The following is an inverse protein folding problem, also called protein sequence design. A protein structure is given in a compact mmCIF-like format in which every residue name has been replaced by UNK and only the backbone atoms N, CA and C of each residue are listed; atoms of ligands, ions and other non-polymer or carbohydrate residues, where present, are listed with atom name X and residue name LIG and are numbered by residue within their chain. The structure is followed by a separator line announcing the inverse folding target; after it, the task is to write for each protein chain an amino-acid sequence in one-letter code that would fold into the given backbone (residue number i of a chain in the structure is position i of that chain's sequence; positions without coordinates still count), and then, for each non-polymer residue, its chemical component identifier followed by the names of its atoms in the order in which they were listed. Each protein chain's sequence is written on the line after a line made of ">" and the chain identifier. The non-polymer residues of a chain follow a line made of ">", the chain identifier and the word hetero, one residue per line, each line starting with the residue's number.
data_IF_985190383766
#
_entry.id   IF_985190383766
#
_cell.length_a   1.000
_cell.length_b   1.000
_cell.length_c   1.000
_cell.angle_alpha   90.00
_cell.angle_beta   90.00
_cell.angle_gamma   90.00
#
_symmetry.space_group_name_H-M   'P 1'
#
loop_
_entity.id
_entity.type
_entity.pdbx_description
1 polymer ?
#
# COMPACT_ATOMS: atom_id res chain seq x y z
N UNK A 1 11.10 -9.25 12.10
CA UNK A 1 10.65 -7.82 11.26
C UNK A 1 9.10 -8.79 10.55
N UNK A 2 8.06 -7.99 10.44
CA UNK A 2 7.29 -8.96 9.20
C UNK A 2 7.20 -8.14 7.73
N UNK A 3 7.78 -8.90 6.92
CA UNK A 3 8.31 -8.55 5.55
C UNK A 3 6.62 -8.33 4.98
N UNK A 4 6.78 -7.13 4.24
CA UNK A 4 5.61 -6.80 3.35
C UNK A 4 6.25 -6.78 1.99
N UNK A 5 4.93 -7.08 1.28
CA UNK A 5 5.56 -6.80 -0.46
C UNK A 5 5.89 -5.65 -0.49
N UNK A 6 5.42 -4.65 -0.29
CA UNK A 6 5.76 -3.02 -0.63
C UNK A 6 7.20 -3.17 -0.11
N UNK A 7 8.16 -3.71 0.55
CA UNK A 7 9.13 -3.17 1.10
C UNK A 7 9.88 -4.25 -0.24
N UNK A 8 10.13 -4.80 -1.38
CA UNK A 8 10.82 -5.73 -1.88
C UNK A 8 11.33 -4.71 -3.65
N UNK A 9 12.33 -4.74 -4.06
CA UNK A 9 13.29 -4.47 -4.38
C UNK A 9 12.42 -3.80 -5.59
N UNK A 10 11.70 -4.50 -6.76
CA UNK A 10 11.02 -4.50 -7.94
C UNK A 10 10.14 -3.70 -7.64
N UNK A 11 9.20 -3.31 -6.15
CA UNK A 11 8.41 -2.54 -6.44
C UNK A 11 7.97 -1.54 -6.90
N UNK A 12 9.45 -1.17 -6.65
CA UNK A 12 9.17 0.91 -6.86
C UNK A 12 9.35 1.19 -8.32
N UNK A 13 9.84 -0.18 -9.30
CA UNK A 13 9.67 -0.32 -10.39
C UNK A 13 8.76 -0.39 -11.31
N UNK A 14 7.59 -0.75 -10.60
CA UNK A 14 6.83 -1.02 -10.66
C UNK A 14 5.69 0.01 -10.98
N UNK A 15 5.79 0.95 -9.59
CA UNK A 15 5.19 1.94 -9.33
C UNK A 15 5.77 2.99 -10.11
N UNK A 16 6.78 3.16 -10.52
CA UNK A 16 7.36 4.62 -11.35
C UNK A 16 6.40 5.33 -12.26
N UNK A 17 6.10 4.68 -12.87
CA UNK A 17 5.41 5.33 -13.83
C UNK A 17 4.01 5.70 -13.52
N UNK A 18 3.32 5.55 -12.36
CA UNK A 18 2.19 5.92 -11.88
C UNK A 18 2.80 7.05 -11.06
N UNK A 19 3.54 6.98 -10.65
CA UNK A 19 4.38 7.98 -9.47
C UNK A 19 5.07 9.02 -10.51
N UNK A 20 5.37 9.09 -11.67
CA UNK A 20 5.84 10.24 -12.75
C UNK A 20 7.62 10.99 -12.20
N UNK A 21 8.08 8.92 -11.89
CA UNK A 21 9.33 9.20 -11.21
C UNK A 21 10.46 8.01 -12.16
N UNK A 22 11.16 8.04 -11.42
CA UNK A 22 12.52 7.13 -11.37
C UNK A 22 12.88 6.30 -10.06
N UNK A 23 12.82 5.31 -9.72
CA UNK A 23 12.72 4.36 -8.80
C UNK A 23 14.71 4.46 -8.35
N UNK A 24 14.67 4.32 -6.82
CA UNK A 24 16.17 4.58 -6.68
C UNK A 24 16.00 3.55 -5.09
N UNK A 25 17.01 3.31 -4.68
CA UNK A 25 17.54 2.50 -3.18
C UNK A 25 18.77 3.57 -2.56
N UNK A 26 18.66 4.02 -1.61
CA UNK A 26 19.42 4.43 -0.73
C UNK A 26 19.75 3.69 0.56
N UNK A 27 20.98 2.54 0.36
CA UNK A 27 21.25 1.95 1.73
C UNK A 27 22.55 2.95 2.38
N UNK A 28 22.12 2.94 3.94
CA UNK A 28 22.96 3.42 4.44
C UNK A 28 23.20 2.51 5.26
N UNK A 29 24.86 1.88 5.95
CA UNK A 29 25.41 0.88 6.36
C UNK A 29 26.43 1.25 7.18
N UNK A 30 26.62 1.27 8.76
CA UNK A 30 27.96 1.69 9.64
C UNK A 30 27.46 0.24 10.76
N UNK A 31 28.94 0.47 11.42
CA UNK A 31 29.01 -0.84 12.21
C UNK A 31 27.59 -0.65 13.72
N UNK A 32 27.06 0.29 13.52
CA UNK A 32 25.63 0.17 14.19
C UNK A 32 24.31 -0.58 13.63
N UNK A 33 24.55 -0.11 12.42
CA UNK A 33 23.48 -1.52 11.81
C UNK A 33 23.17 -0.73 10.17
N UNK A 34 22.04 -0.81 9.87
CA UNK A 34 21.62 -0.72 8.39
C UNK A 34 20.09 0.06 8.05
N UNK A 35 19.87 0.92 7.28
CA UNK A 35 18.53 1.70 7.26
C UNK A 35 18.60 1.42 5.41
N UNK A 36 17.55 0.96 5.14
CA UNK A 36 16.96 0.85 3.99
C UNK A 36 15.99 1.71 3.37
N UNK A 37 16.35 2.59 2.28
CA UNK A 37 15.09 3.66 2.01
C UNK A 37 15.11 3.31 0.33
N UNK A 38 14.09 2.57 -0.04
CA UNK A 38 13.36 2.98 -1.76
C UNK A 38 12.30 3.97 -1.51
N UNK A 39 12.65 4.60 -3.24
CA UNK A 39 11.99 6.05 -3.03
C UNK A 39 12.04 6.19 -5.04
N UNK A 40 10.95 6.58 -4.88
CA UNK A 40 10.62 7.46 -6.47
C UNK A 40 11.23 8.81 -6.57
N UNK A 41 12.35 9.01 -7.17
CA UNK A 41 13.11 11.02 -7.60
C UNK A 41 12.05 11.01 -8.72
N UNK A 42 11.12 12.28 -8.43
CA UNK A 42 10.29 13.28 -9.60
C UNK A 42 10.71 14.47 -9.74
N UNK A 43 10.75 14.80 -11.27
CA UNK A 43 10.99 16.31 -10.75
C UNK A 43 10.11 16.89 -10.12
N UNK A 44 10.65 18.23 -9.40
CA UNK A 44 9.56 18.84 -8.98
C UNK A 44 9.46 20.31 -9.88
N UNK A 45 10.28 20.83 -10.21
CA UNK A 45 10.19 22.40 -11.38
C UNK A 45 12.10 22.59 -11.40
N UNK A 46 11.92 23.60 -12.29
CA UNK A 46 12.96 24.31 -12.14
C UNK A 46 12.94 25.53 -11.67
N UNK A 47 14.11 26.28 -10.73
CA UNK A 47 14.12 27.48 -10.49
C UNK A 47 15.35 27.94 -10.69
N UNK A 48 15.77 29.46 -11.31
CA UNK A 48 16.89 29.81 -11.65
C UNK A 48 17.80 29.19 -12.50
N UNK A 49 16.89 28.27 -13.02
CA UNK A 49 17.52 27.30 -14.44
C UNK A 49 18.04 25.88 -14.02
N UNK A 50 17.98 25.81 -12.90
CA UNK A 50 18.41 24.45 -11.89
C UNK A 50 16.80 23.30 -11.92
N UNK A 51 16.93 22.51 -12.43
CA UNK A 51 16.18 21.27 -12.15
C UNK A 51 16.05 20.80 -10.90
N UNK A 52 15.27 20.54 -10.20
CA UNK A 52 14.55 20.24 -8.41
C UNK A 52 13.75 19.31 -8.88
N UNK A 53 14.38 18.08 -7.47
CA UNK A 53 13.27 16.54 -6.93
C UNK A 53 12.97 16.82 -6.58
N UNK A 54 11.84 15.95 -5.49
CA UNK A 54 11.36 15.44 -4.46
C UNK A 54 10.88 13.97 -4.55
N UNK A 55 11.12 13.59 -3.38
CA UNK A 55 11.08 11.88 -3.28
C UNK A 55 9.67 11.81 -2.31
N UNK A 56 9.46 10.60 -3.29
CA UNK A 56 7.74 9.82 -2.39
C UNK A 56 8.45 8.10 -2.31
N UNK A 57 8.01 7.72 -1.59
CA UNK A 57 7.97 6.46 -0.98
C UNK A 57 7.16 5.63 -2.19
N UNK A 58 7.12 4.58 -3.05
CA UNK A 58 6.32 3.84 -4.05
C UNK A 58 4.81 3.67 -3.12
N UNK A 59 4.16 3.80 -4.18
CA UNK A 59 2.31 3.20 -3.32
C UNK A 59 2.87 1.70 -2.77
N UNK A 60 1.71 2.31 -1.52
CA UNK A 60 1.67 1.24 -0.35
C UNK A 60 2.25 1.74 0.81
N UNK A 61 2.81 0.86 1.41
CA UNK A 61 4.06 1.50 2.96
C UNK A 61 4.83 0.45 3.12
N UNK A 62 5.53 1.05 2.08
CA UNK A 62 7.22 0.39 2.46
C UNK A 62 8.64 1.69 2.29
N UNK A 63 8.20 2.48 3.04
CA UNK A 63 9.28 3.64 3.19
C UNK A 63 10.42 3.47 3.81
N UNK A 64 10.84 4.23 4.42
CA UNK A 64 12.44 4.16 5.19
C UNK A 64 11.95 2.74 6.50
N UNK A 65 13.34 1.88 6.87
CA UNK A 65 12.66 0.98 7.84
C UNK A 65 14.70 0.80 7.88
N UNK A 66 14.66 0.75 9.08
CA UNK A 66 16.03 -0.05 10.01
C UNK A 66 16.08 -1.13 9.78
N UNK A 67 16.98 -2.36 8.81
CA UNK A 67 16.39 -3.30 8.65
C UNK A 67 17.23 -3.72 10.01
N UNK A 68 18.33 -3.47 10.44
CA UNK A 68 19.34 -4.00 11.52
C UNK A 68 20.02 -2.87 12.47
N UNK A 69 19.68 -2.98 13.92
CA UNK A 69 20.55 -2.05 14.46
C UNK A 69 21.19 -2.58 15.98
N UNK A 70 22.02 -2.57 15.84
CA UNK A 70 22.64 -2.48 17.66
C UNK A 70 21.28 -1.82 18.64
N UNK A 71 21.25 -3.00 19.64
CA UNK A 71 19.95 -2.23 20.53
C UNK A 71 20.82 -1.11 21.50
N UNK A 72 19.89 -0.40 21.66
CA UNK A 72 20.15 1.47 21.87
C UNK A 72 20.94 2.17 21.28
N UNK A 73 21.11 1.54 19.86
CA UNK A 73 21.72 2.30 19.01
C UNK A 73 21.02 2.96 17.81
N UNK A 74 19.45 2.81 17.72
CA UNK A 74 18.60 3.12 17.13
C UNK A 74 18.51 4.35 16.66
N UNK A 75 18.80 5.26 17.51
CA UNK A 75 18.23 6.84 17.54
C UNK A 75 19.92 7.51 17.06
N UNK A 76 21.10 6.77 16.99
CA UNK A 76 22.23 7.20 16.59
C UNK A 76 22.53 6.83 15.03
N UNK A 77 21.86 5.15 15.15
CA UNK A 77 22.31 5.05 13.21
C UNK A 77 21.21 5.90 12.91
N UNK A 78 19.27 6.18 13.12
CA UNK A 78 18.67 7.09 12.46
C UNK A 78 19.57 9.12 12.15
N UNK A 79 20.48 9.31 13.33
CA UNK A 79 20.54 10.57 12.93
C UNK A 79 21.83 10.67 11.98
N UNK A 80 22.68 9.51 11.77
CA UNK A 80 24.10 9.31 11.27
C UNK A 80 23.31 9.56 9.58
N UNK A 81 22.37 8.71 9.43
CA UNK A 81 21.40 8.61 8.33
C UNK A 81 20.88 9.58 7.98
N UNK A 82 20.10 10.35 8.30
CA UNK A 82 19.95 11.33 8.65
C UNK A 82 21.06 12.33 7.56
N UNK A 83 22.00 12.78 8.44
CA UNK A 83 22.92 13.60 8.24
C UNK A 83 23.68 13.33 6.66
N UNK A 84 23.68 11.77 6.24
CA UNK A 84 24.30 11.18 5.30
C UNK A 84 23.34 11.64 3.80
N UNK A 85 22.18 11.69 4.24
CA UNK A 85 20.99 12.01 3.36
C UNK A 85 20.58 13.30 3.04
N UNK A 86 21.14 13.83 3.92
CA UNK A 86 21.01 15.23 3.43
C UNK A 86 21.96 15.81 2.40
N UNK A 87 23.24 15.24 2.75
CA UNK A 87 24.41 15.47 1.56
C UNK A 87 23.72 14.97 0.55
N UNK A 88 23.58 13.92 0.06
CA UNK A 88 22.65 13.16 -0.91
C UNK A 88 21.67 13.78 -1.03
N UNK A 89 20.93 14.39 -1.13
CA UNK A 89 19.28 15.30 -1.23
C UNK A 89 20.41 16.42 -1.37
N UNK A 90 20.97 16.87 -1.23
CA UNK A 90 21.77 18.54 -1.45
C UNK A 90 22.17 18.24 -2.95
N UNK A 91 23.27 16.81 -3.01
CA UNK A 91 23.99 16.79 -4.36
C UNK A 91 22.80 16.67 -5.35
N UNK A 92 22.08 15.91 -5.38
CA UNK A 92 20.78 15.15 -6.18
C UNK A 92 19.80 16.67 -6.38
N UNK A 93 19.92 17.98 -5.86
CA UNK A 93 18.36 19.10 -5.74
C UNK A 93 17.21 18.07 -5.38
N UNK A 94 17.19 17.47 -4.30
CA UNK A 94 16.22 17.14 -3.71
C UNK A 94 15.66 17.96 -2.50
N UNK A 95 14.30 18.38 -2.80
CA UNK A 95 13.78 19.50 -1.86
C UNK A 95 12.74 18.95 -0.79
N UNK A 96 12.31 18.20 -0.87
CA UNK A 96 10.95 17.38 -0.38
C UNK A 96 10.77 15.92 0.17
N UNK A 97 10.47 15.66 0.67
CA UNK A 97 10.34 13.82 0.83
C UNK A 97 8.87 13.62 1.59
N UNK A 98 8.22 13.22 1.04
CA UNK A 98 7.10 12.24 1.49
C UNK A 98 7.16 10.54 2.10
N UNK A 99 7.27 10.51 2.85
CA UNK A 99 7.39 8.95 3.27
C UNK A 99 6.49 8.40 3.78
N UNK A 100 6.07 6.89 2.94
CA UNK A 100 4.72 6.10 4.13
C UNK A 100 5.38 5.20 4.54
N UNK A 101 5.07 5.39 5.83
CA UNK A 101 6.22 4.12 6.93
C UNK A 101 5.58 2.92 7.05
N UNK A 102 5.76 1.93 7.02
CA UNK A 102 5.28 0.48 7.14
C UNK A 102 5.05 0.56 8.20
N UNK A 103 3.55 -0.06 8.61
CA UNK A 103 2.86 -0.03 9.80
C UNK A 103 3.34 -1.46 10.38
N UNK A 104 3.55 -2.22 10.13
CA UNK A 104 4.32 -3.31 10.59
C UNK A 104 5.60 -3.42 11.01
N UNK A 105 6.14 -2.40 10.64
CA UNK A 105 7.74 -2.47 11.19
C UNK A 105 7.67 -1.58 12.48
N UNK A 106 6.35 -0.57 13.10
CA UNK A 106 6.53 0.00 13.93
C UNK A 106 7.83 1.13 14.02
N UNK A 107 8.66 1.43 13.31
CA UNK A 107 9.29 2.19 13.25
C UNK A 107 9.37 3.43 13.02
N UNK A 108 8.34 4.47 12.40
CA UNK A 108 7.58 5.90 12.62
C UNK A 108 8.20 6.70 13.45
N UNK A 109 7.98 6.52 14.73
CA UNK A 109 8.65 6.85 15.79
C UNK A 109 10.04 7.01 16.07
N UNK A 110 10.86 6.41 15.96
CA UNK A 110 11.79 6.60 15.84
C UNK A 110 12.79 7.94 14.93
N UNK A 111 11.61 7.83 13.82
CA UNK A 111 12.27 8.98 12.67
C UNK A 111 11.52 10.94 13.15
N UNK A 112 10.72 11.04 14.50
CA UNK A 112 10.29 11.92 14.51
C UNK A 112 11.43 13.13 14.60
N UNK A 113 12.61 12.70 15.25
CA UNK A 113 13.46 14.31 15.24
C UNK A 113 13.64 14.36 13.92
N UNK A 114 13.77 14.08 12.95
CA UNK A 114 14.06 13.66 11.50
C UNK A 114 13.03 14.22 10.47
N UNK A 115 11.93 13.34 10.49
CA UNK A 115 10.99 14.04 10.17
C UNK A 115 9.63 14.45 10.78
N UNK A 116 8.67 15.25 10.24
CA UNK A 116 7.20 15.94 10.52
C UNK A 116 6.79 14.07 10.45
N UNK A 117 6.21 13.62 11.75
CA UNK A 117 5.48 12.48 11.77
C UNK A 117 4.17 12.59 11.67
N UNK A 118 3.46 12.43 10.83
CA UNK A 118 1.44 12.70 11.03
C UNK A 118 1.10 11.23 11.20
N UNK A 119 0.53 10.90 11.92
CA UNK A 119 -0.93 9.74 12.00
C UNK A 119 -1.71 9.81 11.04
N UNK A 120 -1.83 8.56 9.86
CA UNK A 120 -2.65 9.21 8.45
C UNK A 120 -4.17 8.10 8.78
N UNK A 121 -4.19 7.35 9.41
CA UNK A 121 -5.22 6.18 9.80
C UNK A 121 -4.43 4.87 10.22
N UNK A 122 -5.56 3.96 9.73
CA UNK A 122 -5.13 2.04 10.20
C UNK A 122 -5.20 1.41 8.80
N UNK A 123 -3.92 0.42 8.69
CA UNK A 123 -4.03 -0.88 8.42
C UNK A 123 -4.28 -1.89 8.92
N UNK A 124 -6.00 -2.28 8.12
CA UNK A 124 -6.37 -3.37 8.62
C UNK A 124 -6.23 -4.82 8.38
N UNK A 125 -5.61 -5.38 9.54
CA UNK A 125 -4.83 -7.12 9.06
C UNK A 125 -6.03 -8.00 9.80
N UNK A 126 -6.04 -9.22 9.04
CA UNK A 126 -6.49 -10.02 9.79
C UNK A 126 -5.58 -11.19 10.15
N UNK A 127 -5.44 -11.32 11.39
CA UNK A 127 -4.18 -12.62 12.20
C UNK A 127 -4.38 -13.74 11.58
N UNK A 128 -3.67 -14.34 11.03
CA UNK A 128 -3.63 -15.57 10.34
C UNK A 128 -2.97 -16.71 11.42
N UNK A 129 -2.76 -16.63 12.32
CA UNK A 129 -2.19 -17.26 13.42
C UNK A 129 -3.53 -17.54 14.47
N UNK A 130 -4.42 -16.96 14.41
CA UNK A 130 -5.48 -17.69 15.22
C UNK A 130 -6.57 -18.34 14.52
N UNK A 131 -8.14 -18.76 15.25
CA UNK A 131 -9.24 -19.05 14.65
C UNK A 131 -9.84 -17.54 14.38
N UNK A 132 -9.19 -17.12 13.43
CA UNK A 132 -10.02 -15.68 12.93
C UNK A 132 -11.21 -15.92 12.42
N UNK A 133 -11.88 -16.34 12.49
CA UNK A 133 -13.45 -16.34 11.32
C UNK A 133 -14.29 -16.61 12.71
N UNK A 134 -14.01 -17.34 13.45
CA UNK A 134 -14.76 -16.71 15.03
C UNK A 134 -14.04 -15.66 16.36
N UNK A 135 -12.99 -15.36 16.00
CA UNK A 135 -12.29 -15.00 17.05
C UNK A 135 -12.45 -13.00 16.30
N UNK A 136 -11.75 -13.20 15.37
CA UNK A 136 -11.73 -11.47 14.53
C UNK A 136 -12.97 -11.44 13.73
N UNK A 137 -13.71 -11.82 12.72
CA UNK A 137 -14.52 -11.39 12.19
C UNK A 137 -16.20 -11.57 12.43
N UNK A 138 -16.97 -10.46 13.04
CA UNK A 138 -17.92 -9.66 13.19
C UNK A 138 -18.71 -10.95 13.22
N UNK A 139 -20.11 -11.34 13.71
CA UNK A 139 -21.26 -12.21 13.26
C UNK A 139 -21.56 -11.70 12.21
N UNK A 140 -21.78 -10.46 12.19
CA UNK A 140 -22.58 -9.74 10.39
C UNK A 140 -22.01 -10.44 9.14
N UNK A 141 -20.42 -10.48 9.26
CA UNK A 141 -19.20 -11.13 8.23
C UNK A 141 -19.63 -12.52 8.20
N UNK A 142 -19.74 -12.84 9.43
CA UNK A 142 -20.19 -14.13 8.93
C UNK A 142 -21.47 -14.74 9.00
N UNK A 143 -21.96 -13.92 9.06
CA UNK A 143 -23.79 -14.10 8.43
C UNK A 143 -23.46 -13.87 6.93
N UNK A 144 -22.58 -12.64 6.58
CA UNK A 144 -22.86 -12.56 4.95
C UNK A 144 -21.76 -12.96 4.31
N UNK A 145 -20.63 -14.12 4.84
CA UNK A 145 -20.30 -15.48 4.49
C UNK A 145 -21.08 -16.63 3.98
N UNK A 146 -22.50 -17.16 5.07
CA UNK A 146 -22.97 -18.47 5.15
C UNK A 146 -23.82 -18.02 4.18
N UNK A 147 -24.57 -16.38 3.80
CA UNK A 147 -25.36 -15.83 3.00
C UNK A 147 -24.77 -16.14 1.83
N UNK A 148 -23.56 -15.97 1.31
CA UNK A 148 -22.65 -16.53 -0.19
C UNK A 148 -23.00 -17.88 -0.86
N UNK A 149 -22.29 -18.39 0.23
CA UNK A 149 -22.27 -19.86 0.79
C UNK A 149 -23.92 -20.58 0.48
N UNK A 150 -24.46 -20.48 0.96
CA UNK A 150 -26.31 -20.78 0.49
C UNK A 150 -26.30 -20.31 -0.96
N UNK A 151 -26.11 -19.12 -1.21
CA UNK A 151 -26.51 -18.87 -2.74
C UNK A 151 -25.50 -19.56 -3.92
N UNK A 152 -24.88 -20.62 -3.69
CA UNK A 152 -23.94 -21.54 -4.00
C UNK A 152 -22.81 -20.69 -5.07
N UNK A 153 -22.05 -19.30 -4.31
CA UNK A 153 -21.06 -18.90 -5.09
C UNK A 153 -20.06 -19.78 -4.42
N UNK A 154 -18.78 -19.67 -5.18
CA UNK A 154 -17.86 -20.37 -5.61
C UNK A 154 -16.62 -19.99 -5.49
N UNK A 155 -15.41 -19.92 -4.85
CA UNK A 155 -14.44 -19.36 -4.58
C UNK A 155 -13.02 -19.51 -5.46
N UNK A 156 -12.55 -19.60 -6.28
CA UNK A 156 -11.71 -19.79 -7.49
C UNK A 156 -10.15 -19.49 -7.11
N UNK A 157 -9.42 -19.59 -7.19
CA UNK A 157 -7.92 -19.28 -7.16
C UNK A 157 -7.05 -19.12 -8.64
N UNK A 158 -6.22 -18.13 -9.15
CA UNK A 158 -5.49 -18.01 -10.70
C UNK A 158 -4.58 -17.65 -10.69
N UNK A 159 -3.36 -17.58 -10.86
CA UNK A 159 -2.00 -17.03 -11.45
C UNK A 159 -1.98 -16.93 -13.00
N UNK A 160 -3.17 -17.38 -13.71
CA UNK A 160 -3.59 -17.23 -15.08
C UNK A 160 -3.45 -15.16 -15.92
N UNK A 161 -2.05 -14.88 -16.04
CA UNK A 161 -2.65 -13.40 -16.70
C UNK A 161 -3.89 -13.31 -17.56
N UNK A 162 -4.03 -14.26 -18.19
CA UNK A 162 -5.42 -14.02 -19.24
C UNK A 162 -6.48 -13.60 -18.58
N UNK A 163 -6.66 -13.68 -17.22
CA UNK A 163 -7.55 -13.46 -16.30
C UNK A 163 -8.22 -11.84 -16.11
N UNK A 164 -6.68 -11.22 -16.57
CA UNK A 164 -6.65 -9.40 -16.48
C UNK A 164 -7.82 -8.90 -17.32
N UNK A 165 -7.98 -9.52 -18.49
CA UNK A 165 -8.92 -8.65 -19.24
C UNK A 165 -10.99 -8.96 -18.47
N UNK A 166 -10.71 -10.28 -18.25
CA UNK A 166 -12.08 -10.24 -17.34
C UNK A 166 -12.31 -9.50 -16.22
N UNK A 167 -11.23 -9.67 -14.87
CA UNK A 167 -10.90 -8.76 -13.71
C UNK A 167 -11.20 -7.23 -14.43
N UNK A 168 -10.70 -6.68 -15.07
CA UNK A 168 -11.06 -5.24 -15.86
C UNK A 168 -12.27 -4.80 -16.17
N UNK A 169 -12.61 -5.74 -16.61
CA UNK A 169 -14.36 -5.33 -17.03
C UNK A 169 -15.08 -5.30 -15.95
N UNK A 170 -14.97 -6.38 -14.74
CA UNK A 170 -15.47 -6.39 -13.53
C UNK A 170 -15.42 -4.98 -12.48
N UNK A 171 -13.43 -4.75 -12.87
CA UNK A 171 -13.34 -3.04 -12.33
C UNK A 171 -13.77 -2.08 -12.72
N UNK A 172 -14.20 -1.99 -13.64
CA UNK A 172 -14.66 -0.93 -15.05
C UNK A 172 -15.91 -0.35 -13.99
N UNK A 173 -16.80 -1.49 -14.28
CA UNK A 173 -18.31 -1.83 -13.21
C UNK A 173 -18.15 -1.18 -11.85
N UNK A 174 -17.23 -1.33 -11.11
CA UNK A 174 -17.22 -1.37 -9.71
C UNK A 174 -16.74 0.40 -9.98
N UNK A 175 -15.83 0.84 -10.42
CA UNK A 175 -14.84 2.25 -11.13
C UNK A 175 -16.09 3.21 -10.84
N UNK A 176 -17.26 2.87 -11.77
CA UNK A 176 -18.37 3.59 -12.74
C UNK A 176 -19.00 3.92 -11.21
N UNK A 177 -19.32 2.69 -10.48
CA UNK A 177 -20.54 2.74 -9.23
C UNK A 177 -19.95 3.22 -7.91
N UNK A 178 -18.72 3.27 -7.74
CA UNK A 178 -18.19 4.03 -7.21
C UNK A 178 -17.81 5.22 -7.02
N UNK A 179 -17.71 6.04 -8.34
CA UNK A 179 -16.70 7.18 -8.95
C UNK A 179 -15.42 6.98 -8.17
N UNK A 180 -14.86 6.09 -9.04
CA UNK A 180 -13.39 6.23 -8.29
C UNK A 180 -12.30 7.18 -9.43
N UNK A 181 -11.51 7.77 -8.76
CA UNK A 181 -10.90 8.99 -9.16
C UNK A 181 -9.99 8.43 -10.51
N UNK A 182 -9.42 9.29 -11.31
CA UNK A 182 -8.47 8.85 -11.87
C UNK A 182 -7.45 8.14 -11.84
N UNK A 183 -6.63 8.47 -10.77
CA UNK A 183 -5.79 7.44 -9.57
C UNK A 183 -5.60 6.30 -9.66
N UNK A 184 -6.94 5.59 -9.40
CA UNK A 184 -7.68 4.12 -9.49
C UNK A 184 -7.55 3.55 -10.67
N UNK A 185 -7.88 4.35 -11.48
CA UNK A 185 -7.95 3.56 -13.00
C UNK A 185 -6.32 2.35 -13.34
N UNK A 186 -7.41 1.46 -13.68
CA UNK A 186 -6.38 0.35 -14.32
C UNK A 186 -6.57 0.10 -15.59
N UNK A 187 -5.32 -0.21 -16.22
CA UNK A 187 -5.12 -0.89 -17.28
C UNK A 187 -4.68 -2.29 -17.65
N UNK A 188 -4.71 -2.49 -18.63
CA UNK A 188 -3.89 -3.85 -18.82
C UNK A 188 -2.55 -3.98 -18.80
N UNK A 189 -2.10 -3.06 -19.37
CA UNK A 189 -0.93 -2.90 -19.35
C UNK A 189 0.17 -2.55 -18.05
N UNK A 190 -0.21 -1.88 -17.01
CA UNK A 190 -0.58 -1.77 -15.69
C UNK A 190 -0.57 -3.09 -15.44
N UNK A 191 -1.66 -4.08 -15.54
CA UNK A 191 -1.76 -4.95 -14.47
C UNK A 191 -0.82 -6.48 -15.12
N UNK A 192 -0.36 -6.39 -16.37
CA UNK A 192 0.17 -7.12 -16.87
C UNK A 192 1.74 -6.70 -16.48
N UNK A 193 2.60 -6.26 -16.01
CA UNK A 193 3.64 -5.37 -15.23
C UNK A 193 3.67 -6.44 -13.93
N UNK A 194 2.57 -6.83 -13.27
CA UNK A 194 2.75 -7.78 -11.89
C UNK A 194 3.03 -8.90 -12.39
N UNK A 195 2.13 -9.15 -12.69
CA UNK A 195 2.71 -10.97 -13.74
C UNK A 195 4.26 -11.02 -14.20
N UNK A 196 4.52 -9.75 -15.10
CA UNK A 196 5.43 -9.74 -15.67
C UNK A 196 6.22 -9.46 -14.18
N UNK A 197 6.77 -8.71 -13.48
CA UNK A 197 7.65 -8.51 -12.56
C UNK A 197 7.88 -9.62 -11.39
N UNK A 198 6.00 -10.56 -10.87
CA UNK A 198 6.01 -11.06 -9.65
C UNK A 198 5.36 -12.41 -9.98
N UNK A 199 5.55 -13.63 -10.98
CA UNK A 199 4.63 -14.36 -11.53
C UNK A 199 4.38 -14.81 -10.71
N UNK A 200 5.16 -15.47 -9.82
CA UNK A 200 4.40 -16.42 -8.52
C UNK A 200 3.96 -15.73 -7.70
N UNK A 201 3.53 -14.56 -7.53
CA UNK A 201 3.53 -13.65 -6.17
C UNK A 201 2.00 -13.21 -6.42
N UNK A 202 1.66 -13.06 -7.64
CA UNK A 202 -0.01 -12.65 -7.69
C UNK A 202 -1.06 -13.02 -8.51
N UNK A 203 -2.31 -13.28 -7.63
CA UNK A 203 -3.18 -14.38 -7.57
C UNK A 203 -4.44 -13.74 -7.48
N UNK A 204 -4.91 -14.11 -8.38
CA UNK A 204 -6.25 -13.61 -8.59
C UNK A 204 -7.52 -14.37 -7.71
N UNK A 205 -8.31 -14.30 -6.61
CA UNK A 205 -9.43 -14.87 -6.05
C UNK A 205 -10.77 -14.51 -6.79
N UNK A 206 -11.28 -15.37 -7.32
CA UNK A 206 -12.50 -15.29 -8.24
C UNK A 206 -13.80 -15.96 -7.65
N UNK A 207 -14.75 -15.33 -6.95
CA UNK A 207 -16.36 -15.62 -7.08
C UNK A 207 -17.23 -15.68 -7.87
N UNK A 208 -17.26 -17.13 -8.48
CA UNK A 208 -17.98 -17.42 -9.16
C UNK A 208 -19.69 -17.98 -8.45
N UNK A 209 -20.63 -17.22 -9.81
CA UNK A 209 -22.20 -18.20 -9.46
C UNK A 209 -22.54 -18.08 -10.88
N UNK A 210 -23.25 -19.45 -11.03
CA UNK A 210 -23.15 -20.65 -12.12
C UNK A 210 -22.19 -20.08 -13.28
N UNK A 211 -21.48 -19.70 -13.08
CA UNK A 211 -20.02 -20.32 -14.45
C UNK A 211 -19.64 -18.53 -14.72
N UNK A 212 -20.67 -17.42 -14.34
CA UNK A 212 -20.46 -15.70 -14.02
C UNK A 212 -19.68 -15.53 -13.06
N UNK A 213 -17.97 -14.84 -13.62
CA UNK A 213 -17.42 -13.97 -12.24
C UNK A 213 -18.79 -12.84 -11.69
N UNK A 214 -18.89 -12.91 -10.16
CA UNK A 214 -19.61 -12.02 -9.98
C UNK A 214 -18.52 -10.93 -8.86
N UNK A 215 -17.14 -11.62 -8.31
CA UNK A 215 -16.65 -10.66 -7.41
C UNK A 215 -15.05 -11.19 -7.39
N UNK A 216 -14.49 -10.06 -7.70
CA UNK A 216 -13.10 -10.60 -7.78
C UNK A 216 -11.71 -9.89 -7.18
N UNK A 217 -10.60 -10.51 -6.62
CA UNK A 217 -9.64 -9.51 -6.27
C UNK A 217 -7.87 -10.21 -6.25
N UNK A 218 -7.24 -9.03 -6.78
CA UNK A 218 -5.77 -9.58 -7.02
C UNK A 218 -5.15 -9.45 -5.48
N UNK A 219 -4.47 -10.76 -5.46
CA UNK A 219 -4.02 -10.43 -4.10
C UNK A 219 -1.99 -10.33 -4.08
N UNK A 220 -1.51 -10.21 -3.91
CA UNK A 220 0.31 -9.60 -3.45
C UNK A 220 0.97 -10.78 -2.60
N UNK A 221 0.73 -11.70 -3.22
CA UNK A 221 1.40 -12.65 -1.93
C UNK A 221 3.02 -13.06 -1.86
N UNK A 222 2.95 -12.18 -0.33
CA UNK A 222 4.27 -11.71 0.19
C UNK A 222 4.95 -12.83 1.09
N UNK A 223 6.49 -12.51 1.77
CA UNK A 223 6.67 -13.38 2.92
C UNK A 223 6.03 -14.41 4.00
N UNK A 224 5.44 -12.58 4.71
CA UNK A 224 4.68 -12.65 5.86
C UNK A 224 3.08 -12.53 5.92
N UNK A 225 2.75 -11.80 4.46
CA UNK A 225 1.40 -10.97 4.49
C UNK A 225 1.21 -11.20 3.01
N UNK A 226 -0.14 -11.78 3.07
CA UNK A 226 -0.84 -11.43 1.58
C UNK A 226 -1.55 -9.84 1.52
N UNK A 227 -1.63 -9.51 0.72
CA UNK A 227 -2.07 -7.91 0.44
C UNK A 227 -3.94 -8.54 -0.63
N UNK A 228 -4.48 -7.72 -0.23
CA UNK A 228 -5.61 -7.74 -0.91
C UNK A 228 -5.76 -6.37 -1.69
N UNK A 229 -4.94 -6.43 -2.85
CA UNK A 229 -4.56 -5.25 -3.23
C UNK A 229 -5.52 -4.79 -3.91
N UNK A 230 -6.34 -5.11 -5.61
CA UNK A 230 -7.44 -4.52 -6.05
C UNK A 230 -8.42 -5.62 -6.03
N UNK A 231 -9.58 -5.13 -5.71
CA UNK A 231 -10.53 -5.82 -6.04
C UNK A 231 -12.13 -5.10 -6.71
N UNK A 232 -12.92 -5.97 -7.18
CA UNK A 232 -13.91 -5.55 -8.09
C UNK A 232 -15.11 -6.72 -7.71
N UNK A 233 -16.19 -6.11 -6.86
CA UNK A 233 -17.89 -6.70 -7.38
C UNK A 233 -18.50 -6.11 -8.31
N UNK A 234 -19.39 -6.94 -8.63
CA UNK A 234 -20.57 -6.44 -9.60
C UNK A 234 -21.84 -6.42 -8.91
N UNK A 235 -22.01 -4.73 -9.29
CA UNK A 235 -23.24 -4.05 -8.03
C UNK A 235 -24.22 -5.20 -8.37
N UNK A 236 -24.61 -5.38 -9.05
CA UNK A 236 -26.31 -6.37 -9.23
C UNK A 236 -25.79 -7.55 -8.20
N UNK A 237 -24.50 -8.67 -7.62
CA UNK A 237 -24.57 -9.01 -7.61
C UNK A 237 -24.48 -8.71 -5.53
N UNK A 238 -24.20 -7.25 -5.09
CA UNK A 238 -23.67 -6.70 -3.94
C UNK A 238 -24.50 -7.55 -3.08
N UNK A 239 -26.00 -8.21 -3.15
CA UNK A 239 -27.13 -7.95 -2.05
C UNK A 239 -26.47 -9.63 -2.12
N UNK A 240 -26.03 -10.62 -2.44
CA UNK A 240 -25.65 -11.85 -2.10
C UNK A 240 -24.26 -12.09 -1.13
N UNK A 241 -23.34 -10.96 -1.45
CA UNK A 241 -22.23 -10.95 -0.21
C UNK A 241 -21.28 -11.31 -1.26
N UNK A 242 -20.74 -12.03 -2.15
CA UNK A 242 -19.60 -12.40 -2.62
C UNK A 242 -18.68 -11.58 -2.32
N UNK A 243 -18.13 -11.16 -2.32
CA UNK A 243 -16.80 -10.28 -1.75
C UNK A 243 -16.58 -10.45 -0.97
N UNK A 244 -17.78 -10.94 0.55
CA UNK A 244 -17.47 -11.02 2.10
C UNK A 244 -16.93 -12.76 1.84
N UNK A 245 -17.17 -13.64 1.04
CA UNK A 245 -17.27 -14.95 1.10
C UNK A 245 -15.74 -14.88 0.32
N UNK A 246 -15.34 -14.10 -0.58
CA UNK A 246 -13.68 -13.72 -1.55
C UNK A 246 -13.25 -13.79 -0.34
N UNK A 247 -12.70 -12.56 0.35
CA UNK A 247 -12.20 -11.92 1.48
C UNK A 247 -11.85 -13.41 2.28
N UNK A 248 -13.21 -13.67 2.96
CA UNK A 248 -12.45 -15.25 3.90
C UNK A 248 -11.84 -16.28 3.34
N UNK A 249 -12.40 -16.64 1.99
CA UNK A 249 -11.17 -18.01 1.38
C UNK A 249 -10.40 -17.52 0.73
N UNK A 250 -9.93 -16.49 0.75
CA UNK A 250 -8.68 -15.53 0.23
C UNK A 250 -7.55 -15.11 1.46
N UNK A 251 -8.02 -15.09 2.83
CA UNK A 251 -7.47 -15.23 4.20
C UNK A 251 -7.54 -16.74 4.36
N UNK A 252 -8.13 -18.03 4.15
CA UNK A 252 -7.81 -18.97 4.18
C UNK A 252 -6.91 -19.73 3.46
N UNK A 253 -7.07 -18.89 2.24
CA UNK A 253 -5.92 -19.57 1.08
C UNK A 253 -4.63 -19.00 1.55
N UNK A 254 -4.50 -17.65 2.48
CA UNK A 254 -3.32 -16.72 2.78
C UNK A 254 -2.66 -17.96 3.89
N UNK A 255 -3.48 -18.51 4.67
CA UNK A 255 -3.08 -19.48 5.98
C UNK A 255 -2.42 -20.41 5.46
N UNK A 256 -2.94 -21.42 4.82
CA UNK A 256 -2.88 -22.37 3.60
C UNK A 256 -1.37 -22.56 3.31
N UNK A 257 -1.08 -21.24 3.07
CA UNK A 257 0.54 -20.99 2.29
C UNK A 257 1.09 -20.51 3.15
N UNK A 258 0.89 -20.39 4.61
CA UNK A 258 1.70 -20.11 5.59
C UNK A 258 1.83 -18.64 6.08
N UNK A 259 0.97 -18.20 5.66
CA UNK A 259 1.15 -16.45 5.85
C UNK A 259 1.02 -16.17 7.43
N UNK A 260 1.39 -14.70 7.68
CA UNK A 260 1.10 -14.76 9.24
C UNK A 260 -0.22 -13.61 8.88
N UNK A 261 -0.74 -13.02 8.40
CA UNK A 261 -1.24 -11.69 7.92
C UNK A 261 -2.24 -11.61 6.95
N UNK A 262 -3.36 -11.50 6.72
CA UNK A 262 -4.10 -10.86 5.46
C UNK A 262 -4.19 -9.29 5.42
N UNK A 263 -3.83 -8.53 4.51
CA UNK A 263 -4.08 -6.92 4.99
C UNK A 263 -5.07 -6.61 3.65
N UNK A 264 -5.81 -6.02 4.39
CA UNK A 264 -7.03 -5.38 4.01
C UNK A 264 -7.22 -3.87 3.41
N UNK A 265 -5.61 -3.81 3.59
CA UNK A 265 -5.33 -1.97 3.69
C UNK A 265 -6.24 -1.41 4.49
N UNK A 266 -5.67 0.33 4.16
CA UNK A 266 -6.17 1.34 5.10
C UNK A 266 -7.51 1.55 4.50
N UNK A 267 -8.18 2.51 4.93
CA UNK A 267 -9.26 3.37 4.69
C UNK A 267 -9.41 4.67 5.65
N UNK A 268 -9.84 5.62 4.88
CA UNK A 268 -10.09 6.71 5.59
C UNK A 268 -10.84 7.32 6.18
N UNK A 269 -10.78 7.56 7.85
CA UNK A 269 -10.82 7.43 8.89
C UNK A 269 -12.80 8.22 8.68
N UNK A 270 -14.28 7.36 9.21
CA UNK A 270 -15.11 7.38 9.21
C UNK A 270 -16.20 6.66 8.39
N UNK A 271 -15.07 6.91 7.43
CA UNK A 271 -15.57 6.32 5.92
C UNK A 271 -16.55 4.98 6.03
N UNK A 272 -17.24 4.54 5.07
CA UNK A 272 -17.69 3.33 5.17
C UNK A 272 -17.32 2.02 4.64
N UNK A 273 -15.97 2.40 4.14
CA UNK A 273 -15.09 0.95 3.78
C UNK A 273 -14.05 1.11 4.73
N UNK A 274 -14.24 1.98 6.03
CA UNK A 274 -13.36 1.84 6.61
C UNK A 274 -14.63 0.28 7.90
N UNK A 275 -15.53 1.08 7.98
CA UNK A 275 -16.40 0.08 8.77
C UNK A 275 -16.75 -0.99 8.69
N UNK A 276 -16.03 -1.74 6.89
CA UNK A 276 -16.68 -2.72 5.94
C UNK A 276 -14.97 -3.79 6.80
N UNK A 277 -14.07 -2.92 6.34
CA UNK A 277 -12.98 -3.71 7.06
C UNK A 277 -12.95 -3.85 8.32
N UNK A 278 -13.10 -2.96 8.89
CA UNK A 278 -13.08 -3.59 11.24
C UNK A 278 -14.00 -4.17 11.20
N UNK A 279 -14.67 -5.01 10.22
CA UNK A 279 -15.89 -6.15 10.84
C UNK A 279 -15.16 -7.49 10.41
N UNK A 280 -13.75 -7.35 9.81
CA UNK A 280 -12.74 -8.58 9.72
C UNK A 280 -11.28 -8.74 10.26
N UNK A 281 -11.79 -7.54 11.58
CA UNK A 281 -10.68 -7.09 12.24
C UNK A 281 -11.40 -6.74 13.94
N UNK A 282 -12.20 -7.52 14.34
CA UNK A 282 -13.08 -6.60 15.43
C UNK A 282 -12.84 -6.81 16.68
N UNK A 283 -11.49 -7.61 16.67
CA UNK A 283 -11.03 -8.15 17.79
C UNK A 283 -9.70 -8.33 18.02
N UNK A 284 -8.95 -7.57 16.83
CA UNK A 284 -7.33 -7.63 16.44
C UNK A 284 -6.93 -6.32 16.63
N UNK A 285 -5.46 -5.93 17.02
CA UNK A 285 -5.24 -4.42 17.29
C UNK A 285 -5.21 -4.31 15.76
N UNK A 286 -5.52 -2.88 15.64
CA UNK A 286 -5.16 -2.00 13.95
C UNK A 286 -3.83 -1.69 13.97
N UNK A 287 -3.29 -1.81 13.00
CA UNK A 287 -1.81 -1.30 12.68
C UNK A 287 -1.30 0.30 12.36
N UNK A 288 -1.34 1.24 13.26
CA UNK A 288 -1.32 2.37 12.97
C UNK A 288 -0.63 2.84 11.82
N UNK A 289 -0.76 3.36 10.86
CA UNK A 289 -0.29 3.99 9.40
C UNK A 289 0.41 5.49 9.49
N UNK A 290 1.50 5.73 9.62
CA UNK A 290 2.14 6.93 9.56
C UNK A 290 2.95 7.57 8.11
N UNK A 291 3.00 8.65 8.46
CA UNK A 291 3.31 9.62 7.23
C UNK A 291 4.52 10.25 7.91
N UNK A 292 5.71 10.35 6.62
CA UNK A 292 6.75 11.14 7.25
C UNK A 292 6.66 12.46 6.50
N UNK A 293 6.73 14.10 6.54
CA UNK A 293 7.21 14.73 5.46
C UNK A 293 8.79 15.50 6.12
N UNK A 294 9.75 15.72 5.29
CA UNK A 294 10.67 16.84 5.40
C UNK A 294 10.73 17.48 4.30
N UNK A 295 10.66 19.51 4.28
CA UNK A 295 11.40 20.30 3.51
C UNK A 295 12.96 20.14 3.72
N UNK A 296 13.60 19.70 2.59
CA UNK A 296 15.15 19.70 2.67
C UNK A 296 15.42 21.01 1.93
N UNK A 297 15.10 22.31 1.18
CA UNK A 297 15.72 23.40 0.58
C UNK A 297 13.56 24.57 0.43
N UNK A 298 13.91 25.10 1.86
CA UNK A 298 12.77 25.81 1.95
C UNK A 298 12.67 27.13 1.34
N UNK A 299 13.53 27.57 0.86
CA UNK A 299 13.57 28.99 -0.44
C UNK A 299 13.40 27.95 -1.68
N UNK A 300 13.84 27.16 -1.87
CA UNK A 300 12.92 26.65 -3.17
C UNK A 300 11.48 25.81 -3.14
N UNK A 301 11.20 25.07 -2.36
CA UNK A 301 9.97 24.51 -1.64
C UNK A 301 9.05 26.07 -1.91
N UNK A 302 9.10 26.96 -1.17
CA UNK A 302 8.47 28.23 -1.59
C UNK A 302 8.16 28.66 -3.02
N UNK A 303 9.05 28.85 -3.46
CA UNK A 303 9.59 29.54 -4.70
C UNK A 303 8.65 28.44 -5.85
N UNK A 304 8.63 27.46 -5.78
CA UNK A 304 7.68 26.48 -6.58
C UNK A 304 6.07 26.59 -5.90
N UNK A 305 5.69 26.22 -4.69
CA UNK A 305 4.41 26.36 -4.27
C UNK A 305 4.01 27.77 -4.91
N UNK A 306 4.45 29.00 -5.09
CA UNK A 306 4.21 30.39 -5.47
C UNK A 306 4.07 30.70 -6.99
N UNK A 307 4.33 29.26 -7.64
CA UNK A 307 4.60 29.00 -8.80
C UNK A 307 3.49 28.22 -9.33
N UNK A 308 2.57 27.32 -8.71
CA UNK A 308 1.58 26.72 -8.30
C UNK A 308 0.00 27.65 -8.35
N UNK A 309 -0.97 27.71 -9.53
CA UNK A 309 -1.86 28.16 -9.17
C UNK A 309 -3.14 27.46 -8.27
N UNK A 310 -3.02 26.19 -8.02
CA UNK A 310 -3.82 25.93 -6.83
C UNK A 310 -3.34 24.84 -5.83
N UNK A 311 -3.23 25.61 -4.97
CA UNK A 311 -2.35 24.95 -3.43
C UNK A 311 -3.63 23.98 -3.08
N UNK A 312 -3.75 23.10 -2.50
CA UNK A 312 -4.45 22.23 -2.00
C UNK A 312 -3.77 22.04 -0.89
N UNK A 313 -4.46 22.40 0.18
CA UNK A 313 -4.56 22.34 1.75
C UNK A 313 -4.59 20.80 2.23
N UNK A 314 -3.23 21.14 3.19
CA UNK A 314 -3.44 19.58 3.55
C UNK A 314 -2.33 18.45 2.67
N UNK A 315 -2.13 18.32 1.29
CA UNK A 315 -1.41 18.02 0.67
C UNK A 315 -0.03 18.26 0.31
N UNK A 316 1.03 17.17 0.16
CA UNK A 316 2.35 17.22 0.08
C UNK A 316 3.19 16.53 -0.79
N UNK A 317 3.93 17.14 -1.12
CA UNK A 317 4.42 18.74 -1.13
C UNK A 317 3.47 19.16 -1.53
N UNK A 318 3.17 20.98 -1.41
CA UNK A 318 2.16 21.66 -1.83
C UNK A 318 2.09 22.28 -3.24
N UNK A 319 3.20 22.08 -3.89
CA UNK A 319 3.17 22.40 -5.15
C UNK A 319 2.84 21.52 -6.39
N UNK A 320 2.40 20.38 -5.86
CA UNK A 320 1.54 19.32 -6.48
C UNK A 320 0.36 19.12 -6.65
N UNK A 321 -0.68 18.51 -7.12
CA UNK A 321 -1.81 18.64 -7.59
C UNK A 321 -2.38 16.79 -7.38
#
# INVERSE_FOLDING_TARGET
>A
MIKSFYMDKGWGVLQQDKEGGETLHYLFERDEGRVVYPFIKRAAGIVDGIQYYDLVTPRGQGGIWVEQAQEGKEKMLIHQFSEAFDDYCAREHIIAEYVRFSPWSNQAQWFEEEYTISHYGEVYCTDLTTDFFNEAYSSAIRQQIRKAIKNNVIIRFTSNPDFIDEFLKLYQKTAEDQQFSEYYQLDKKFLQRYFDFYPDKVVFAVALLNEKVVSAAMLLVGEDIVHYHFAATDPEYKHIQPNSLLIYEAASYAEANGKRLFDLGSAKAGSSLEKYKKRFTAKVESYPFYRGTKIRNTAVYEKLVDQTDDVQEGYFPAYRK
#
